data_IF_249216473782
#
_entry.id   IF_249216473782
#
_cell.length_a   1.000
_cell.length_b   1.000
_cell.length_c   1.000
_cell.angle_alpha   90.00
_cell.angle_beta   90.00
_cell.angle_gamma   90.00
#
_symmetry.space_group_name_H-M   'P 1'
#
loop_
_entity.id
_entity.type
_entity.pdbx_description
1 polymer ?
#
# COMPACT_ATOMS: atom_id res chain seq x y z
N UNK A 1 -14.32 -6.34 9.62
CA UNK A 1 -13.03 -5.83 9.21
C UNK A 1 -11.67 -5.90 9.36
N UNK A 2 -10.81 -6.23 8.64
CA UNK A 2 -9.50 -6.50 8.54
C UNK A 2 -8.70 -5.42 9.18
N UNK A 3 -8.52 -5.42 10.08
CA UNK A 3 -7.92 -4.73 11.09
C UNK A 3 -6.44 -4.13 10.98
N UNK A 4 -5.88 -5.74 10.55
CA UNK A 4 -4.25 -5.63 10.88
C UNK A 4 -3.38 -4.73 9.01
N UNK A 5 -4.07 -5.10 8.22
CA UNK A 5 -3.56 -5.00 6.66
C UNK A 5 -3.84 -3.12 6.84
N UNK A 6 -4.61 -2.47 7.43
CA UNK A 6 -5.10 -1.29 7.62
C UNK A 6 -4.26 -0.59 8.56
N UNK A 7 -3.69 -0.92 9.82
CA UNK A 7 -3.19 -0.69 10.81
C UNK A 7 -1.41 -0.68 10.28
N UNK A 8 -0.99 -1.45 9.35
CA UNK A 8 0.20 -1.67 8.72
C UNK A 8 0.30 -0.95 7.50
N UNK A 9 -0.70 -0.28 6.76
CA UNK A 9 -0.69 0.52 6.25
C UNK A 9 -0.35 1.64 6.42
N UNK A 10 -1.16 2.02 7.79
CA UNK A 10 -0.91 3.62 8.39
C UNK A 10 0.40 3.52 9.24
N UNK A 11 1.12 2.29 9.53
CA UNK A 11 2.39 2.40 9.81
C UNK A 11 3.55 2.44 8.70
N UNK A 12 3.28 2.56 7.35
CA UNK A 12 3.53 2.69 6.17
C UNK A 12 4.46 1.08 5.40
N UNK A 13 3.71 0.38 6.16
CA UNK A 13 4.03 -1.19 5.66
C UNK A 13 3.48 -1.44 4.19
N UNK A 14 4.36 -2.04 3.30
CA UNK A 14 4.33 -1.66 1.67
C UNK A 14 4.05 -3.24 1.56
N UNK A 15 2.54 -3.07 0.76
CA UNK A 15 2.35 -4.55 0.09
C UNK A 15 2.51 -4.66 -1.35
N UNK A 16 2.70 -5.78 -1.52
CA UNK A 16 2.95 -6.00 -3.42
C UNK A 16 3.59 -7.22 -3.60
N UNK A 17 3.81 -7.40 -4.63
CA UNK A 17 4.05 -8.68 -5.91
C UNK A 17 5.21 -8.33 -6.54
N UNK A 18 6.39 -8.83 -6.12
CA UNK A 18 7.52 -8.50 -6.35
C UNK A 18 7.29 -9.41 -7.80
N UNK A 19 7.27 -10.20 -8.04
CA UNK A 19 6.88 -10.67 -10.03
C UNK A 19 6.16 -9.88 -10.69
N UNK A 20 5.25 -9.34 -10.40
CA UNK A 20 4.37 -8.23 -11.65
C UNK A 20 4.87 -6.76 -10.95
N UNK A 21 5.89 -6.45 -10.26
CA UNK A 21 6.31 -4.94 -9.93
C UNK A 21 4.51 -4.04 -9.36
N UNK A 22 4.25 -4.69 -8.93
CA UNK A 22 2.92 -4.12 -8.20
C UNK A 22 3.07 -3.87 -7.03
N UNK A 23 2.88 -2.33 -6.41
CA UNK A 23 2.94 -2.23 -4.88
C UNK A 23 1.59 -1.38 -4.35
N UNK A 24 1.20 -1.90 -3.45
CA UNK A 24 0.18 -0.97 -2.51
C UNK A 24 0.92 -0.32 -1.24
N UNK A 25 0.66 0.79 -1.21
CA UNK A 25 0.75 1.71 0.15
C UNK A 25 0.51 3.48 0.54
N UNK A 26 0.46 3.57 2.04
CA UNK A 26 0.30 4.57 1.93
C UNK A 26 1.76 5.84 2.30
N UNK A 27 1.72 6.26 1.64
CA UNK A 27 2.64 7.86 1.39
C UNK A 27 2.91 8.16 2.74
N UNK A 28 4.08 8.87 3.08
CA UNK A 28 4.24 9.44 4.37
C UNK A 28 3.60 10.47 5.04
N UNK A 29 3.26 11.55 3.78
CA UNK A 29 2.09 12.51 3.72
C UNK A 29 0.78 11.76 4.34
N UNK A 30 0.19 10.79 4.71
CA UNK A 30 -1.13 10.62 4.54
C UNK A 30 -1.10 10.21 5.58
N UNK A 31 0.15 9.58 6.40
CA UNK A 31 -0.21 9.25 7.93
C UNK A 31 -0.38 9.96 9.24
N UNK A 32 -1.27 9.86 9.92
CA UNK A 32 -2.26 10.71 10.66
C UNK A 32 -3.37 11.44 10.01
N UNK A 33 -3.41 11.18 8.93
CA UNK A 33 -4.32 12.40 8.15
C UNK A 33 -5.82 11.16 8.46
N UNK A 34 -7.08 12.33 8.59
CA UNK A 34 -8.61 12.12 9.06
C UNK A 34 -8.66 10.73 7.53
N UNK A 35 -8.75 11.17 6.36
CA UNK A 35 -8.86 10.38 5.31
C UNK A 35 -7.68 10.27 4.26
N UNK A 36 -7.24 9.31 4.73
CA UNK A 36 -5.52 9.19 4.14
C UNK A 36 -6.27 8.71 3.27
N UNK A 37 -5.06 8.76 1.90
CA UNK A 37 -5.04 8.00 0.27
C UNK A 37 -3.92 6.67 0.79
N UNK A 38 -4.01 5.94 -0.24
CA UNK A 38 -2.93 4.99 -0.72
C UNK A 38 -2.89 4.92 -1.62
N UNK A 39 -1.56 4.66 -2.02
CA UNK A 39 -1.25 4.52 -3.90
C UNK A 39 -0.68 3.29 -3.78
N UNK A 40 -1.17 3.13 -5.64
CA UNK A 40 -0.83 1.85 -6.31
C UNK A 40 0.13 1.96 -7.05
N UNK A 41 0.84 1.41 -7.39
CA UNK A 41 2.19 1.68 -8.40
C UNK A 41 2.03 0.22 -8.91
N UNK A 42 2.45 0.14 -10.58
CA UNK A 42 2.15 -0.19 -11.45
C UNK A 42 3.50 -0.14 -11.78
N UNK A 43 4.23 -1.05 -12.92
CA UNK A 43 5.15 -1.39 -13.56
C UNK A 43 4.90 0.42 -14.85
N UNK A 44 3.56 0.22 -15.20
CA UNK A 44 3.42 1.18 -15.87
C UNK A 44 3.01 2.54 -15.57
N UNK A 45 1.70 2.92 -14.38
CA UNK A 45 1.02 3.95 -13.42
C UNK A 45 1.22 4.01 -12.44
N UNK A 46 0.72 4.79 -11.88
CA UNK A 46 0.83 5.16 -10.64
C UNK A 46 -1.00 5.66 -10.35
N UNK A 47 -1.46 5.28 -9.28
CA UNK A 47 -3.18 6.06 -8.95
C UNK A 47 -3.04 5.69 -7.45
N UNK A 48 -3.68 7.08 -7.00
CA UNK A 48 -4.17 7.66 -5.85
C UNK A 48 -5.90 6.23 -5.59
N UNK A 49 -5.56 5.83 -4.67
CA UNK A 49 -6.83 5.33 -4.10
C UNK A 49 -7.10 5.23 -2.75
N UNK A 50 -8.21 4.89 -1.97
CA UNK A 50 -8.42 5.10 -0.84
C UNK A 50 -8.21 4.59 -0.40
N UNK A 51 -8.10 4.17 1.48
CA UNK A 51 -7.39 3.35 1.93
C UNK A 51 -8.44 2.08 1.99
N UNK A 52 -9.82 1.99 2.06
CA UNK A 52 -10.48 1.12 1.74
C UNK A 52 -10.37 0.29 0.39
N UNK A 53 -10.14 0.64 -0.94
CA UNK A 53 -9.88 0.18 -2.05
C UNK A 53 -8.26 -0.63 -1.84
N UNK A 54 -7.41 0.23 -1.26
CA UNK A 54 -6.11 -0.35 -1.10
C UNK A 54 -6.26 -1.91 -0.06
N UNK A 55 -7.03 -1.99 0.87
CA UNK A 55 -7.31 -3.07 1.32
C UNK A 55 -7.94 -3.58 0.87
N UNK A 56 -8.74 -3.70 0.15
CA UNK A 56 -9.86 -4.56 -0.54
C UNK A 56 -9.30 -5.14 -1.79
N UNK A 57 -8.10 -4.28 -2.48
CA UNK A 57 -7.07 -4.49 -3.99
C UNK A 57 -5.69 -5.71 -2.74
N UNK A 58 -5.31 -5.29 -1.94
CA UNK A 58 -4.27 -5.93 -1.04
C UNK A 58 -5.03 -7.96 -0.62
N UNK A 59 -6.30 -7.62 -0.09
CA UNK A 59 -7.10 -8.92 -0.07
C UNK A 59 -7.51 -9.44 -0.96
N UNK A 60 -7.88 -9.11 -2.09
CA UNK A 60 -8.27 -9.37 -3.55
C UNK A 60 -7.21 -10.49 -4.28
N UNK A 61 -5.96 -9.74 -4.39
CA UNK A 61 -4.89 -10.02 -5.03
C UNK A 61 -3.80 -10.76 -4.02
N UNK A 62 -4.58 -10.76 -2.44
CA UNK A 62 -3.84 -11.86 -1.68
C UNK A 62 -1.77 -11.08 -1.24
N UNK A 63 -2.07 -9.98 -1.70
CA UNK A 63 -0.76 -9.35 -1.70
C UNK A 63 -0.15 -9.13 -0.13
N UNK A 64 1.60 -9.34 -0.51
CA UNK A 64 2.36 -9.94 0.60
C UNK A 64 3.30 -8.37 1.34
N UNK A 65 3.33 -8.52 2.38
CA UNK A 65 4.20 -7.04 2.91
C UNK A 65 5.48 -7.28 1.88
N UNK A 66 5.99 -6.24 1.34
CA UNK A 66 6.85 -6.26 0.15
C UNK A 66 8.37 -5.40 0.44
N UNK A 67 9.25 -5.51 -0.11
CA UNK A 67 10.10 -4.38 -0.53
C UNK A 67 9.66 -3.95 -1.82
N UNK A 68 9.76 -2.60 -1.87
CA UNK A 68 9.50 -1.61 -2.71
C UNK A 68 11.19 -1.47 -3.60
N UNK A 69 11.13 -1.14 -4.73
CA UNK A 69 12.64 -1.10 -5.00
C UNK A 69 13.03 -0.11 -4.67
N UNK A 70 12.52 0.78 -5.02
CA UNK A 70 12.84 2.47 -4.78
C UNK A 70 12.73 2.99 -3.01
N UNK A 71 11.50 2.76 -2.27
CA UNK A 71 11.45 3.08 -1.10
C UNK A 71 11.86 2.36 -0.27
N UNK A 72 12.06 1.12 -0.15
CA UNK A 72 12.50 -0.10 0.61
C UNK A 72 11.59 -0.84 1.69
N UNK A 73 11.38 -0.88 2.56
CA UNK A 73 10.20 -2.22 3.14
C UNK A 73 9.35 -1.21 3.92
N UNK A 74 9.51 -0.41 4.15
CA UNK A 74 8.51 1.44 4.71
C UNK A 74 8.55 2.60 3.56
N UNK A 75 7.32 2.99 3.95
CA UNK A 75 7.25 4.25 2.61
C UNK A 75 7.80 5.52 3.65
N UNK A 76 7.60 5.24 4.86
CA UNK A 76 8.01 6.63 5.99
C UNK A 76 9.60 5.84 6.50
#
# INVERSE_FOLDING_TARGET
MSTMVTAELKAGIIYGDMENNEYVYMPASEIGVENPICVIETPTDRKDISLKDAVNLIRKLSLKPAKHPRLGKQSC
#
